data_IF_337913035265
#
_entry.id   IF_337913035265
#
_cell.length_a   1.000
_cell.length_b   1.000
_cell.length_c   1.000
_cell.angle_alpha   90.00
_cell.angle_beta   90.00
_cell.angle_gamma   90.00
#
_symmetry.space_group_name_H-M   'P 1'
#
loop_
_entity.id
_entity.type
_entity.pdbx_description
1 polymer ?
#
# COMPACT_ATOMS: atom_id res chain seq x y z
N UNK A 1 64.48 6.55 -44.56
CA UNK A 1 63.79 7.92 -44.59
C UNK A 1 63.51 8.53 -42.91
N UNK A 2 64.05 9.17 -42.96
CA UNK A 2 64.27 10.41 -41.58
C UNK A 2 63.00 10.98 -41.08
N UNK A 3 62.85 10.75 -39.59
CA UNK A 3 61.54 11.03 -39.22
C UNK A 3 61.69 12.25 -39.01
N UNK A 4 60.76 12.89 -39.21
CA UNK A 4 60.06 14.78 -38.28
C UNK A 4 58.72 14.79 -37.52
N UNK A 5 59.21 15.57 -36.67
CA UNK A 5 58.71 15.67 -35.23
C UNK A 5 57.43 16.18 -35.19
N UNK A 6 56.42 16.11 -34.41
CA UNK A 6 55.87 17.18 -33.67
C UNK A 6 56.32 17.11 -32.55
N UNK A 7 55.60 18.26 -31.25
CA UNK A 7 55.94 18.44 -30.01
C UNK A 7 54.98 18.33 -29.36
N UNK A 8 55.11 18.15 -28.00
CA UNK A 8 53.78 17.88 -26.69
C UNK A 8 53.26 18.85 -26.60
N UNK A 9 51.71 18.88 -26.66
CA UNK A 9 51.33 19.97 -26.20
C UNK A 9 51.17 19.43 -24.37
N UNK A 10 51.56 20.84 -24.02
CA UNK A 10 51.25 20.33 -22.20
C UNK A 10 50.19 21.21 -21.78
N UNK A 11 49.20 20.15 -21.59
CA UNK A 11 47.76 21.08 -20.78
C UNK A 11 48.39 21.60 -19.34
N UNK A 12 47.88 22.86 -19.22
CA UNK A 12 47.83 23.83 -18.30
C UNK A 12 46.56 23.53 -17.18
N UNK A 13 46.58 22.97 -16.39
CA UNK A 13 45.58 22.75 -15.54
C UNK A 13 45.24 24.34 -15.19
N UNK A 14 44.08 24.90 -15.74
CA UNK A 14 43.41 25.77 -15.11
C UNK A 14 42.89 25.77 -14.25
N UNK A 15 43.42 25.95 -12.62
CA UNK A 15 43.02 26.14 -11.48
C UNK A 15 41.67 27.04 -11.42
N UNK A 16 40.47 27.10 -11.44
CA UNK A 16 39.63 28.13 -11.06
C UNK A 16 39.60 28.68 -9.54
N UNK A 17 39.76 29.58 -9.40
CA UNK A 17 40.27 30.28 -8.01
C UNK A 17 38.20 30.21 -7.59
N UNK A 18 38.25 30.01 -6.58
CA UNK A 18 36.73 29.93 -5.87
C UNK A 18 36.88 30.99 -5.13
N UNK A 19 35.29 31.83 -5.68
CA UNK A 19 34.67 32.99 -5.47
C UNK A 19 34.55 33.02 -3.63
N UNK A 20 34.56 34.10 -3.31
CA UNK A 20 34.30 34.22 -1.61
C UNK A 20 32.59 34.44 -1.55
N UNK A 21 32.59 33.48 -0.58
CA UNK A 21 31.25 33.97 -0.08
C UNK A 21 30.54 35.16 0.32
N UNK A 22 29.37 35.68 0.10
CA UNK A 22 28.63 37.04 0.35
C UNK A 22 28.56 36.67 2.21
N UNK A 23 29.13 38.31 2.75
CA UNK A 23 28.99 38.28 4.07
C UNK A 23 27.50 38.57 4.47
N UNK A 24 26.95 37.88 5.44
CA UNK A 24 25.48 38.41 6.10
C UNK A 24 25.84 39.31 7.27
N UNK A 25 24.61 40.24 6.95
CA UNK A 25 24.75 41.60 7.93
C UNK A 25 24.51 41.00 9.35
N UNK A 26 25.59 41.36 10.12
CA UNK A 26 25.64 41.34 11.48
C UNK A 26 23.83 42.71 11.98
N UNK A 27 22.83 41.44 12.56
CA UNK A 27 21.93 42.57 13.24
C UNK A 27 22.82 42.55 14.56
N UNK A 28 22.44 43.90 15.22
CA UNK A 28 23.27 44.62 16.52
C UNK A 28 22.06 44.11 17.53
N UNK A 29 22.53 43.72 18.75
CA UNK A 29 21.52 43.10 19.91
C UNK A 29 20.65 43.94 20.08
N UNK A 30 19.87 44.30 20.53
CA UNK A 30 18.73 45.39 20.98
C UNK A 30 17.99 44.69 22.19
N UNK A 31 18.48 44.59 23.44
CA UNK A 31 17.63 44.09 24.37
C UNK A 31 16.08 44.64 24.40
N UNK A 32 14.76 43.84 24.60
CA UNK A 32 13.80 43.81 24.55
C UNK A 32 13.43 44.62 25.31
N UNK A 33 12.59 46.04 25.31
CA UNK A 33 12.37 46.80 26.51
C UNK A 33 11.06 45.73 27.70
N UNK A 34 10.93 46.10 28.76
CA UNK A 34 9.66 45.22 30.20
C UNK A 34 8.17 45.80 29.18
N UNK A 35 7.54 44.90 29.49
CA UNK A 35 6.28 44.92 28.96
C UNK A 35 5.13 45.23 30.19
N UNK A 36 4.94 46.25 30.54
CA UNK A 36 3.93 47.19 31.64
C UNK A 36 2.88 45.66 31.64
N UNK A 37 2.86 45.71 33.56
CA UNK A 37 1.65 44.80 34.21
C UNK A 37 0.54 45.63 34.01
N UNK A 38 -0.58 45.69 33.59
CA UNK A 38 -1.74 46.13 33.91
C UNK A 38 -2.53 45.66 34.60
N UNK A 39 -3.27 46.12 35.19
CA UNK A 39 -3.99 44.72 37.06
C UNK A 39 -4.95 45.59 36.52
N UNK A 40 -6.25 45.11 36.65
CA UNK A 40 -7.36 45.64 36.14
C UNK A 40 -8.77 44.73 36.26
N UNK A 41 -9.03 43.90 36.97
CA UNK A 41 -10.75 43.83 37.51
C UNK A 41 -11.12 42.28 36.86
N UNK A 42 -11.94 41.20 37.98
CA UNK A 42 -12.21 39.90 37.79
C UNK A 42 -13.76 40.32 37.37
N UNK A 43 -13.89 40.05 36.11
CA UNK A 43 -15.67 39.57 36.35
C UNK A 43 -15.84 37.88 36.18
N UNK A 44 -16.59 37.94 37.41
CA UNK A 44 -16.67 35.96 37.05
C UNK A 44 -17.85 35.86 36.06
N UNK A 45 -18.00 34.87 35.06
CA UNK A 45 -18.57 34.34 34.44
C UNK A 45 -18.93 32.38 35.62
N UNK A 46 -20.10 32.44 35.28
CA UNK A 46 -20.25 30.82 36.28
C UNK A 46 -20.51 29.95 35.32
N UNK A 47 -20.06 29.06 35.48
CA UNK A 47 -19.88 27.48 34.04
C UNK A 47 -21.78 27.10 34.27
N UNK A 48 -21.97 27.31 33.30
CA UNK A 48 -23.43 26.44 32.78
C UNK A 48 -23.24 25.11 32.94
N UNK A 49 -24.61 24.69 33.72
CA UNK A 49 -24.50 22.70 33.66
C UNK A 49 -24.44 21.85 32.06
N UNK A 50 -23.25 21.27 32.21
CA UNK A 50 -23.52 19.82 31.32
C UNK A 50 -24.97 19.20 31.23
N UNK A 51 -25.46 18.85 30.25
CA UNK A 51 -26.86 18.21 29.85
C UNK A 51 -26.68 16.51 30.30
N UNK A 52 -27.29 16.12 31.32
CA UNK A 52 -26.92 14.82 31.29
C UNK A 52 -27.19 13.50 30.49
N UNK A 53 -26.62 12.72 30.28
CA UNK A 53 -26.00 11.88 29.23
C UNK A 53 -27.42 11.06 28.70
N UNK A 54 -28.21 11.00 28.13
CA UNK A 54 -29.70 9.79 27.85
C UNK A 54 -28.72 8.76 27.53
N UNK A 55 -28.89 7.63 27.90
CA UNK A 55 -27.99 5.87 27.64
C UNK A 55 -29.19 5.77 26.18
N UNK A 56 -28.47 6.00 25.18
CA UNK A 56 -28.47 5.45 23.81
C UNK A 56 -28.91 3.85 23.74
N UNK A 57 -29.15 3.24 23.29
CA UNK A 57 -29.52 1.97 23.02
C UNK A 57 -28.23 1.47 22.13
N UNK A 58 -27.78 0.32 22.58
CA UNK A 58 -26.77 -0.27 21.53
C UNK A 58 -26.60 -0.30 20.06
N UNK A 59 -26.20 -0.48 19.10
CA UNK A 59 -26.67 -0.75 17.54
C UNK A 59 -26.73 -1.96 17.49
N UNK A 60 -27.46 -2.47 16.63
CA UNK A 60 -28.01 -3.84 16.47
C UNK A 60 -26.51 -4.79 15.90
N UNK A 61 -26.29 -5.97 16.42
CA UNK A 61 -24.65 -6.64 16.54
C UNK A 61 -24.80 -7.17 14.73
N UNK A 62 -23.71 -6.82 14.34
CA UNK A 62 -23.38 -7.16 12.35
C UNK A 62 -23.93 -8.94 12.60
N UNK A 63 -23.98 -9.14 11.66
CA UNK A 63 -24.48 -10.67 11.46
C UNK A 63 -23.01 -11.81 11.45
N UNK A 64 -23.57 -12.64 12.14
CA UNK A 64 -21.98 -13.01 12.53
C UNK A 64 -21.78 -14.05 11.26
N UNK A 65 -20.32 -14.12 10.42
CA UNK A 65 -20.38 -15.47 9.40
C UNK A 65 -19.78 -16.59 10.04
N UNK A 66 -20.81 -17.25 9.51
CA UNK A 66 -20.90 -18.97 9.33
C UNK A 66 -19.21 -19.83 9.73
N UNK A 67 -18.96 -20.45 10.52
CA UNK A 67 -17.77 -21.25 11.01
C UNK A 67 -17.32 -22.07 10.34
N UNK A 68 -16.20 -22.29 9.73
CA UNK A 68 -16.28 -23.32 9.06
C UNK A 68 -16.24 -24.78 9.23
N UNK A 69 -16.93 -25.83 9.00
CA UNK A 69 -17.35 -27.06 9.19
C UNK A 69 -15.96 -28.29 8.96
N UNK A 70 -15.41 -28.46 9.92
CA UNK A 70 -14.47 -29.60 9.38
C UNK A 70 -14.91 -30.96 9.37
N UNK A 71 -14.89 -31.55 8.06
CA UNK A 71 -15.43 -32.71 7.32
C UNK A 71 -14.15 -33.80 8.03
N UNK A 72 -14.76 -34.51 8.46
CA UNK A 72 -13.56 -35.94 8.63
C UNK A 72 -13.59 -36.38 7.60
N UNK A 73 -12.07 -36.77 7.61
CA UNK A 73 -11.69 -38.09 6.95
C UNK A 73 -12.04 -39.26 6.99
N UNK A 74 -12.72 -39.87 6.32
CA UNK A 74 -13.02 -41.19 6.29
C UNK A 74 -11.18 -41.84 5.78
N UNK A 75 -11.07 -43.67 6.33
CA UNK A 75 -9.96 -44.18 5.68
C UNK A 75 -10.70 -44.76 4.62
N UNK A 76 -9.73 -45.31 3.83
CA UNK A 76 -9.97 -47.31 2.75
C UNK A 76 -8.53 -46.84 2.57
N UNK A 77 -8.19 -47.79 2.56
CA UNK A 77 -6.78 -48.51 1.63
C UNK A 77 -7.14 -49.34 0.30
N UNK A 78 -5.56 -49.60 -0.68
CA UNK A 78 -6.12 -50.03 -1.90
C UNK A 78 -4.92 -49.72 -2.91
N UNK A 79 -3.89 -50.39 -2.15
CA UNK A 79 -3.07 -51.23 -3.29
C UNK A 79 -2.30 -50.37 -4.84
N UNK A 80 -0.98 -50.13 -4.44
CA UNK A 80 0.17 -50.60 -5.69
C UNK A 80 -0.37 -50.59 -7.21
N UNK A 81 0.00 -49.96 -7.85
CA UNK A 81 0.05 -50.24 -9.04
C UNK A 81 0.16 -48.91 -10.24
N UNK A 82 1.06 -48.19 -10.93
CA UNK A 82 2.02 -47.96 -12.02
C UNK A 82 2.49 -46.68 -12.58
N UNK A 83 4.17 -47.28 -12.77
CA UNK A 83 4.86 -45.77 -12.91
C UNK A 83 4.84 -45.42 -14.69
N UNK A 84 4.53 -44.51 -14.68
CA UNK A 84 4.60 -43.22 -15.96
C UNK A 84 3.04 -42.87 -15.51
N UNK A 85 3.23 -41.53 -15.44
CA UNK A 85 2.45 -40.50 -16.20
C UNK A 85 2.79 -39.51 -14.88
N UNK A 86 2.73 -38.41 -15.55
CA UNK A 86 2.46 -36.68 -15.43
C UNK A 86 3.17 -35.68 -14.75
N UNK A 87 3.82 -35.16 -15.14
CA UNK A 87 4.32 -33.49 -14.72
C UNK A 87 2.69 -32.77 -14.06
N UNK A 88 2.74 -33.68 -12.99
CA UNK A 88 0.56 -32.61 -12.74
C UNK A 88 1.55 -31.44 -12.29
N UNK A 89 1.18 -29.65 -13.29
CA UNK A 89 1.02 -28.70 -12.42
C UNK A 89 0.05 -28.51 -11.70
N UNK A 90 0.14 -28.77 -10.47
CA UNK A 90 -0.82 -28.47 -9.55
C UNK A 90 -1.21 -27.00 -9.72
N UNK A 91 -2.55 -27.15 -9.44
CA UNK A 91 -3.22 -25.43 -9.57
C UNK A 91 -2.65 -24.98 -8.37
N UNK A 92 -1.70 -24.06 -8.20
CA UNK A 92 -1.46 -23.39 -7.31
C UNK A 92 -2.37 -22.13 -6.67
N UNK A 93 -3.12 -22.68 -5.63
CA UNK A 93 -3.75 -21.56 -5.11
C UNK A 93 -2.64 -20.52 -4.18
N UNK A 94 -3.16 -18.95 -4.54
CA UNK A 94 -2.21 -18.20 -3.58
C UNK A 94 -1.63 -17.25 -4.59
N UNK A 95 -1.45 -16.02 -4.10
CA UNK A 95 -0.67 -14.71 -5.05
C UNK A 95 0.69 -15.32 -5.41
N UNK A 96 1.42 -15.79 -4.60
CA UNK A 96 2.86 -15.72 -4.48
C UNK A 96 3.13 -17.43 -4.36
N UNK A 97 3.95 -17.27 -5.15
CA UNK A 97 4.27 -19.00 -5.86
C UNK A 97 6.09 -18.70 -5.84
N UNK A 98 6.68 -20.17 -6.10
CA UNK A 98 7.74 -20.29 -6.08
C UNK A 98 8.54 -20.97 -7.56
N UNK A 99 9.29 -19.92 -8.48
CA UNK A 99 10.05 -20.76 -9.66
C UNK A 99 10.89 -21.86 -8.98
N UNK A 100 10.71 -23.03 -8.96
CA UNK A 100 11.71 -23.76 -8.83
C UNK A 100 13.05 -24.12 -9.26
N UNK A 101 12.92 -24.13 -10.63
CA UNK A 101 14.14 -23.60 -11.05
C UNK A 101 15.81 -22.72 -10.89
N UNK A 102 14.71 -21.19 -9.87
CA UNK A 102 15.44 -20.42 -9.73
C UNK A 102 15.97 -20.77 -8.26
N UNK A 103 15.26 -21.71 -7.32
CA UNK A 103 15.56 -21.21 -6.29
C UNK A 103 17.09 -22.43 -5.81
N UNK A 104 18.06 -21.27 -5.94
CA UNK A 104 19.29 -22.16 -5.39
C UNK A 104 19.27 -22.62 -3.30
N UNK A 105 18.18 -22.69 -2.75
CA UNK A 105 18.30 -23.67 -1.82
C UNK A 105 18.92 -22.64 -0.56
N UNK A 106 18.94 -21.25 -0.54
CA UNK A 106 19.30 -20.23 0.69
C UNK A 106 18.58 -20.38 1.74
N UNK A 107 17.18 -20.43 1.58
CA UNK A 107 16.41 -20.51 2.47
C UNK A 107 16.32 -18.96 3.43
N UNK A 108 17.04 -18.16 2.50
CA UNK A 108 16.22 -16.70 2.62
C UNK A 108 15.04 -16.60 3.27
N UNK A 109 13.86 -16.87 2.34
CA UNK A 109 12.77 -16.38 1.90
C UNK A 109 12.20 -16.97 3.09
N UNK A 110 12.18 -18.81 4.06
CA UNK A 110 11.80 -19.08 4.90
C UNK A 110 12.17 -18.28 6.14
N UNK A 111 13.17 -17.81 6.62
CA UNK A 111 13.62 -16.73 7.57
C UNK A 111 13.16 -15.64 7.75
N UNK A 112 12.89 -15.53 6.55
CA UNK A 112 11.97 -13.86 6.25
C UNK A 112 10.68 -14.09 6.38
N UNK A 113 10.01 -15.03 6.62
CA UNK A 113 8.32 -15.12 6.51
C UNK A 113 8.20 -14.57 8.05
N UNK A 114 7.54 -13.55 7.82
CA UNK A 114 6.78 -13.08 9.06
C UNK A 114 5.35 -14.27 9.07
N UNK A 115 4.86 -14.67 8.48
CA UNK A 115 3.81 -16.00 8.98
C UNK A 115 4.23 -17.08 8.80
N UNK A 116 5.74 -17.43 8.76
CA UNK A 116 6.16 -18.67 8.71
C UNK A 116 5.47 -19.62 7.65
N UNK A 117 4.87 -19.09 6.71
CA UNK A 117 4.00 -20.01 5.29
C UNK A 117 4.91 -20.28 4.49
N UNK A 118 6.62 -20.86 4.67
CA UNK A 118 7.12 -21.10 3.27
C UNK A 118 8.19 -22.07 4.34
N UNK A 119 7.49 -23.91 3.79
CA UNK A 119 8.86 -25.05 4.32
C UNK A 119 9.38 -25.36 3.38
N UNK A 120 10.30 -26.36 3.88
CA UNK A 120 11.30 -27.11 2.82
C UNK A 120 10.82 -28.72 2.79
N UNK A 121 10.82 -28.89 1.33
CA UNK A 121 9.69 -30.18 0.89
C UNK A 121 10.79 -30.39 -0.62
N UNK A 122 11.36 -31.57 -0.39
CA UNK A 122 12.26 -31.76 -1.33
C UNK A 122 13.75 -31.17 -1.83
N UNK A 123 13.94 -30.51 -0.04
CA UNK A 123 15.35 -29.39 -0.06
C UNK A 123 15.04 -27.96 -0.98
N UNK A 124 13.65 -28.07 -1.48
CA UNK A 124 13.29 -26.52 -1.97
C UNK A 124 12.37 -26.15 -1.14
N UNK A 125 12.46 -24.69 -1.26
CA UNK A 125 11.46 -23.38 0.02
C UNK A 125 10.06 -23.64 -1.34
N UNK A 126 9.61 -24.22 -0.66
CA UNK A 126 8.05 -24.09 -1.23
C UNK A 126 6.95 -23.05 0.01
N UNK A 127 5.93 -22.18 -0.77
CA UNK A 127 5.29 -21.24 -0.02
C UNK A 127 4.08 -22.42 0.51
N UNK A 128 2.82 -22.10 1.27
CA UNK A 128 2.05 -22.70 1.77
C UNK A 128 0.82 -21.84 1.10
N UNK A 129 -0.03 -22.20 0.37
CA UNK A 129 -0.85 -20.67 0.43
C UNK A 129 -1.86 -20.71 1.51
N UNK A 130 -2.36 -21.47 2.25
CA UNK A 130 -3.16 -21.09 3.35
C UNK A 130 -2.65 -20.52 4.58
N UNK A 131 -1.62 -20.88 4.53
CA UNK A 131 -0.76 -20.09 5.76
C UNK A 131 -0.40 -18.42 5.10
N UNK A 132 -0.06 -18.13 3.92
CA UNK A 132 0.97 -17.16 2.86
C UNK A 132 -0.58 -16.07 3.47
N UNK A 133 -0.19 -14.37 4.10
CA UNK A 133 -0.82 -13.44 4.14
C UNK A 133 -0.56 -12.73 3.19
N UNK A 134 0.00 -12.82 1.44
CA UNK A 134 0.12 -12.48 1.10
C UNK A 134 1.36 -11.19 0.73
N UNK A 135 2.22 -11.44 1.66
CA UNK A 135 2.79 -9.62 2.36
C UNK A 135 4.07 -8.94 1.26
N UNK A 136 4.09 -10.23 0.50
CA UNK A 136 5.56 -10.10 -0.45
C UNK A 136 7.07 -9.96 -0.18
N UNK A 137 6.90 -10.11 1.11
CA UNK A 137 8.57 -9.70 1.50
C UNK A 137 9.11 -10.99 1.22
N UNK A 138 9.00 -12.01 0.98
CA UNK A 138 9.83 -13.37 0.37
C UNK A 138 10.29 -13.09 -0.96
N UNK A 139 9.53 -11.99 -1.88
CA UNK A 139 9.90 -11.85 -3.02
C UNK A 139 11.21 -10.87 -3.30
N UNK A 140 11.00 -9.91 -2.27
CA UNK A 140 11.78 -8.59 -1.99
C UNK A 140 13.40 -9.18 -1.19
N UNK A 141 12.93 -10.81 -0.39
CA UNK A 141 14.12 -10.78 -0.14
C UNK A 141 15.33 -11.75 -0.84
N UNK A 142 14.32 -12.37 -1.72
CA UNK A 142 15.04 -13.58 -2.90
C UNK A 142 15.69 -13.07 -3.92
N UNK A 143 17.16 -13.18 -3.49
CA UNK A 143 18.25 -12.74 -4.37
C UNK A 143 18.45 -13.27 -5.85
N UNK A 144 17.80 -14.90 -5.90
CA UNK A 144 17.71 -15.73 -6.37
C UNK A 144 16.07 -15.17 -7.70
N UNK A 145 15.36 -14.27 -7.42
CA UNK A 145 14.03 -14.15 -8.34
C UNK A 145 13.20 -15.45 -8.15
N UNK A 146 13.47 -16.30 -7.50
CA UNK A 146 12.73 -17.26 -7.25
C UNK A 146 11.36 -17.38 -6.40
N UNK A 147 11.10 -16.15 -6.02
CA UNK A 147 9.63 -16.25 -5.18
C UNK A 147 9.17 -15.11 -6.36
N UNK A 148 7.96 -15.20 -6.81
CA UNK A 148 7.10 -14.29 -7.35
C UNK A 148 5.39 -14.68 -7.15
N UNK A 149 5.22 -13.38 -7.52
CA UNK A 149 4.06 -13.19 -7.70
C UNK A 149 3.47 -12.97 -8.77
N UNK A 150 1.95 -13.42 -8.85
CA UNK A 150 0.50 -13.73 -10.20
C UNK A 150 1.17 -11.93 -10.67
N UNK A 151 1.14 -11.60 -11.98
CA UNK A 151 1.30 -10.50 -12.78
C UNK A 151 -0.20 -10.73 -13.82
N UNK A 152 -0.62 -8.89 -13.22
CA UNK A 152 -1.49 -8.79 -13.26
C UNK A 152 -1.57 -8.06 -14.94
N UNK A 153 -0.48 -7.55 -15.85
CA UNK A 153 0.29 -6.86 -16.50
C UNK A 153 -1.23 -7.60 -18.06
N UNK A 154 -1.16 -8.85 -18.06
CA UNK A 154 -1.76 -9.53 -19.34
C UNK A 154 -3.26 -9.11 -19.68
N UNK A 155 -3.76 -9.06 -18.27
CA UNK A 155 -5.24 -8.88 -17.41
C UNK A 155 -5.40 -7.73 -17.76
N UNK A 156 -4.74 -6.87 -17.20
CA UNK A 156 -4.80 -5.40 -17.30
C UNK A 156 -4.95 -4.40 -19.26
N UNK A 157 -4.12 -5.24 -19.31
CA UNK A 157 -3.91 -5.07 -21.22
C UNK A 157 -5.13 -5.44 -21.81
N UNK A 158 -5.68 -6.95 -21.49
CA UNK A 158 -7.03 -7.13 -22.34
C UNK A 158 -8.13 -5.96 -21.54
N UNK A 159 -8.12 -5.65 -20.37
CA UNK A 159 -9.38 -4.84 -19.78
C UNK A 159 -9.00 -3.38 -20.53
N UNK A 160 -7.97 -3.08 -20.81
CA UNK A 160 -7.84 -1.39 -21.32
C UNK A 160 -7.99 -1.97 -23.10
N UNK A 161 -7.80 -3.45 -23.75
CA UNK A 161 -8.20 -3.27 -24.80
C UNK A 161 -9.82 -3.45 -25.32
N UNK A 162 -10.52 -3.73 -24.06
CA UNK A 162 -11.75 -4.04 -23.81
C UNK A 162 -12.98 -2.56 -24.00
N UNK A 163 -14.25 -2.97 -24.37
CA UNK A 163 -14.86 -1.80 -24.29
C UNK A 163 -15.54 -0.85 -23.23
N UNK A 164 -15.21 -0.97 -22.30
CA UNK A 164 -15.39 -0.71 -20.71
C UNK A 164 -14.09 0.34 -20.62
N UNK A 165 -14.85 1.90 -20.19
CA UNK A 165 -13.59 2.62 -19.88
C UNK A 165 -12.99 1.65 -18.17
N UNK A 166 -11.84 2.07 -18.40
CA UNK A 166 -10.81 1.58 -16.74
C UNK A 166 -10.10 2.82 -16.27
N UNK A 167 -10.45 2.57 -15.11
CA UNK A 167 -10.06 3.80 -14.06
C UNK A 167 -8.80 3.46 -13.31
N UNK A 168 -7.65 3.86 -13.62
CA UNK A 168 -5.89 3.78 -12.83
C UNK A 168 -6.29 4.41 -11.29
N UNK A 169 -6.38 3.23 -10.18
CA UNK A 169 -6.40 3.76 -8.63
C UNK A 169 -5.20 3.98 -8.47
N UNK A 170 -4.45 5.04 -8.45
CA UNK A 170 -2.81 5.08 -8.08
C UNK A 170 -2.75 5.33 -6.88
N UNK A 171 -2.06 4.31 -6.12
CA UNK A 171 -1.92 4.37 -4.50
C UNK A 171 -0.97 5.99 -4.49
N UNK A 172 -1.16 6.03 -2.86
CA UNK A 172 -0.67 7.25 -2.57
C UNK A 172 1.08 7.58 -2.49
N UNK A 173 1.30 5.85 -2.55
CA UNK A 173 3.19 5.83 -2.70
C UNK A 173 3.37 5.59 -3.57
N UNK A 174 3.10 5.95 -4.95
CA UNK A 174 3.33 5.97 -6.19
C UNK A 174 4.67 6.96 -6.57
N UNK A 175 4.88 7.98 -5.26
CA UNK A 175 6.12 8.86 -5.79
C UNK A 175 7.84 8.02 -5.16
N UNK A 176 7.54 6.96 -4.31
CA UNK A 176 8.68 6.07 -4.19
C UNK A 176 8.52 5.11 -5.31
N UNK A 177 7.87 5.08 -6.21
CA UNK A 177 8.23 4.47 -7.51
C UNK A 177 8.45 4.92 -8.82
N UNK A 178 7.93 6.23 -8.53
CA UNK A 178 8.11 6.96 -10.08
C UNK A 178 9.65 8.40 -9.64
N UNK A 179 10.33 8.70 -10.28
CA UNK A 179 11.08 9.50 -10.14
C UNK A 179 10.60 11.14 -10.77
N UNK A 180 9.22 10.85 -11.32
CA UNK A 180 8.72 11.47 -12.57
C UNK A 180 7.43 12.64 -11.56
N UNK A 181 7.57 14.01 -12.42
CA UNK A 181 6.16 14.71 -11.70
C UNK A 181 4.82 13.99 -11.42
N UNK A 182 4.06 14.16 -10.99
CA UNK A 182 2.61 13.52 -10.34
C UNK A 182 2.03 13.44 -11.93
N UNK A 183 1.65 14.62 -12.63
CA UNK A 183 1.00 14.75 -13.47
C UNK A 183 1.67 14.11 -14.47
N UNK A 184 3.17 13.58 -15.15
CA UNK A 184 3.46 13.32 -15.79
C UNK A 184 2.99 11.44 -15.83
N UNK A 185 2.82 10.68 -14.40
CA UNK A 185 3.00 9.46 -14.04
C UNK A 185 1.54 9.59 -14.45
N UNK A 186 0.36 10.36 -14.41
CA UNK A 186 -0.90 10.17 -14.74
C UNK A 186 -1.04 10.91 -16.37
N UNK A 187 -0.20 11.45 -17.09
CA UNK A 187 -0.52 11.73 -18.25
C UNK A 187 -0.18 10.30 -18.88
N UNK A 188 1.07 9.44 -18.61
CA UNK A 188 1.87 8.02 -18.56
C UNK A 188 0.30 7.11 -18.81
N UNK A 189 0.40 7.29 -17.78
CA UNK A 189 -1.41 5.95 -17.18
C UNK A 189 -2.47 6.30 -18.25
N UNK A 190 -3.08 8.00 -18.65
CA UNK A 190 -3.97 7.94 -19.67
C UNK A 190 -3.26 7.47 -20.85
N UNK A 191 -2.13 7.98 -21.29
CA UNK A 191 -1.50 7.14 -22.92
C UNK A 191 -1.03 5.88 -23.07
N UNK A 192 -1.33 5.19 -22.06
CA UNK A 192 -1.33 3.69 -22.02
C UNK A 192 -2.71 3.33 -22.31
N UNK A 193 -4.10 4.25 -21.96
CA UNK A 193 -5.22 3.80 -22.54
C UNK A 193 -6.24 3.68 -21.21
N UNK A 194 -5.50 4.49 -20.11
CA UNK A 194 -6.33 4.43 -18.76
C UNK A 194 -7.56 5.85 -18.88
N UNK A 195 -9.06 5.43 -19.27
CA UNK A 195 -9.92 6.66 -19.26
C UNK A 195 -9.98 7.61 -18.12
N UNK A 196 -9.69 6.82 -16.69
CA UNK A 196 -9.47 7.80 -15.73
C UNK A 196 -8.09 7.89 -15.03
N UNK A 197 -7.56 8.48 -14.16
CA UNK A 197 -6.71 8.15 -13.52
C UNK A 197 -6.71 8.74 -11.72
N UNK A 198 -7.04 7.98 -10.89
CA UNK A 198 -7.75 8.83 -9.20
C UNK A 198 -6.42 8.56 -8.55
N UNK A 199 -6.16 9.44 -7.73
CA UNK A 199 -5.19 8.82 -6.51
C UNK A 199 -6.19 8.43 -5.19
N UNK A 200 -5.54 7.45 -4.81
CA UNK A 200 -6.31 6.56 -3.84
C UNK A 200 -6.13 7.44 -2.21
N UNK A 201 -5.26 7.98 -2.69
CA UNK A 201 -5.28 9.51 -1.48
C UNK A 201 -6.74 9.79 -1.37
N UNK A 202 -7.64 9.88 -2.16
CA UNK A 202 -8.76 9.86 -1.92
C UNK A 202 -9.66 8.97 -0.96
N UNK A 203 -9.41 7.85 -1.61
CA UNK A 203 -10.22 6.85 -0.33
C UNK A 203 -9.36 6.18 0.76
N UNK A 204 -8.37 7.33 0.82
CA UNK A 204 -7.58 7.57 1.82
C UNK A 204 -8.52 8.24 3.19
N UNK A 205 -8.65 9.52 2.54
CA UNK A 205 -9.61 10.38 3.16
C UNK A 205 -10.65 9.95 3.63
N UNK A 206 -11.91 9.03 3.12
CA UNK A 206 -12.67 8.43 3.29
C UNK A 206 -12.52 7.64 4.38
N UNK A 207 -11.69 6.81 4.53
CA UNK A 207 -11.30 5.71 5.62
C UNK A 207 -10.67 6.51 6.78
N UNK A 208 -10.00 7.43 6.11
CA UNK A 208 -9.50 8.22 7.81
C UNK A 208 -10.20 8.77 8.20
N UNK A 209 -11.45 9.12 8.41
CA UNK A 209 -12.97 9.78 8.73
C UNK A 209 -13.73 8.55 9.03
N UNK A 210 -13.91 7.58 8.28
CA UNK A 210 -14.40 6.39 9.03
C UNK A 210 -13.72 5.87 9.95
N UNK A 211 -12.70 5.60 10.41
CA UNK A 211 -11.73 5.41 11.18
C UNK A 211 -12.19 6.66 12.40
N UNK A 212 -11.81 7.93 12.25
CA UNK A 212 -12.56 8.86 13.28
C UNK A 212 -13.98 8.75 13.84
N UNK A 213 -14.73 8.25 12.97
CA UNK A 213 -16.28 7.84 13.37
C UNK A 213 -16.16 6.79 14.36
N UNK A 214 -15.69 5.86 14.17
CA UNK A 214 -15.98 4.92 14.35
C UNK A 214 -14.79 4.52 15.98
N UNK A 215 -14.18 5.21 16.10
CA UNK A 215 -13.26 5.56 17.16
C UNK A 215 -14.17 6.37 18.38
N UNK A 216 -14.81 7.21 17.75
CA UNK A 216 -15.33 8.02 18.96
C UNK A 216 -16.81 7.33 19.29
N UNK A 217 -17.14 6.23 18.55
CA UNK A 217 -18.21 5.58 19.01
C UNK A 217 -17.91 3.87 19.84
N UNK A 218 -16.90 3.40 19.40
CA UNK A 218 -16.71 2.38 19.91
C UNK A 218 -16.42 1.94 21.63
N UNK A 219 -16.22 3.49 22.09
CA UNK A 219 -15.71 3.00 23.33
C UNK A 219 -14.35 2.59 23.98
N UNK A 220 -13.54 2.38 24.78
CA UNK A 220 -12.40 1.90 25.44
C UNK A 220 -12.19 0.34 24.94
N UNK A 221 -10.60 0.11 24.75
CA UNK A 221 -10.64 -1.28 24.06
C UNK A 221 -9.23 -0.91 22.92
N UNK A 222 -8.59 -2.41 22.53
CA UNK A 222 -7.92 -2.55 21.63
C UNK A 222 -8.72 -2.28 20.34
N UNK A 223 -8.02 -1.46 19.51
CA UNK A 223 -8.72 -0.99 18.22
C UNK A 223 -7.47 -1.46 17.01
N UNK A 224 -7.88 -2.48 16.00
CA UNK A 224 -6.43 -2.46 15.30
C UNK A 224 -6.91 -2.39 13.96
N UNK A 225 -6.35 -1.43 13.10
CA UNK A 225 -5.82 -0.82 12.13
C UNK A 225 -6.08 -2.02 11.04
N UNK A 226 -6.99 -2.01 10.04
CA UNK A 226 -7.55 -2.79 8.69
C UNK A 226 -6.81 -2.73 7.26
N UNK A 227 -6.39 -1.30 7.15
CA UNK A 227 -5.95 -0.59 5.93
C UNK A 227 -4.80 -1.17 5.36
N UNK A 228 -3.84 -1.92 6.26
CA UNK A 228 -2.87 -3.39 5.31
C UNK A 228 -3.81 -4.72 5.43
N UNK A 229 -3.86 -5.08 4.25
CA UNK A 229 -4.63 -6.62 4.05
C UNK A 229 -3.57 -7.78 4.53
N UNK A 230 -2.09 -7.34 4.68
CA UNK A 230 -1.50 -8.68 5.30
C UNK A 230 -1.16 -8.71 7.04
N UNK A 231 -2.11 -7.41 7.36
CA UNK A 231 -2.34 -7.26 9.16
C UNK A 231 -3.17 -7.91 8.82
N UNK A 232 -4.10 -7.42 8.41
CA UNK A 232 -5.92 -7.78 8.94
C UNK A 232 -5.79 -9.74 8.36
N UNK A 233 -5.01 -10.05 7.55
CA UNK A 233 -4.91 -11.35 6.87
C UNK A 233 -3.98 -12.60 8.21
N UNK A 234 -3.15 -11.54 8.53
CA UNK A 234 -2.39 -12.50 9.70
C UNK A 234 -3.21 -12.25 11.21
N UNK A 235 -3.97 -11.28 11.34
CA UNK A 235 -5.26 -11.19 12.69
C UNK A 235 -6.01 -12.50 12.34
N UNK A 236 -6.26 -12.80 11.28
CA UNK A 236 -7.84 -13.71 10.90
C UNK A 236 -6.93 -15.17 11.11
N UNK A 237 -5.76 -15.29 10.25
CA UNK A 237 -5.30 -16.70 10.38
C UNK A 237 -4.48 -16.82 11.40
N UNK A 238 -3.80 -16.25 12.37
CA UNK A 238 -2.50 -16.55 13.63
C UNK A 238 -3.55 -15.85 15.03
N UNK A 239 -3.93 -15.23 14.84
CA UNK A 239 -4.27 -14.59 16.10
C UNK A 239 -6.67 -14.21 16.28
N UNK A 240 -7.36 -15.60 15.72
CA UNK A 240 -8.57 -15.26 15.67
C UNK A 240 -9.18 -14.58 17.03
N UNK A 241 -8.61 -14.48 17.88
CA UNK A 241 -8.99 -14.33 19.27
C UNK A 241 -9.35 -12.61 19.38
N UNK A 242 -8.30 -11.79 18.50
CA UNK A 242 -8.15 -10.52 18.17
C UNK A 242 -9.22 -10.22 17.02
N UNK A 243 -9.87 -11.38 16.37
CA UNK A 243 -10.17 -10.63 14.70
C UNK A 243 -11.79 -9.25 15.36
N UNK A 244 -12.25 -9.42 16.76
CA UNK A 244 -13.10 -8.50 16.95
C UNK A 244 -12.64 -7.23 17.48
N UNK A 245 -10.81 -7.27 17.22
CA UNK A 245 -10.20 -5.71 17.30
C UNK A 245 -10.03 -5.04 16.28
N UNK A 246 -10.60 -5.76 14.70
CA UNK A 246 -10.11 -5.38 13.88
C UNK A 246 -11.45 -4.27 13.45
N UNK A 247 -10.68 -2.88 13.11
CA UNK A 247 -11.59 -1.89 12.77
C UNK A 247 -12.45 -2.32 11.71
N UNK A 248 -14.16 -2.12 11.08
CA UNK A 248 -14.26 -2.98 10.87
C UNK A 248 -14.78 -1.83 9.40
N UNK A 249 -13.43 -1.13 8.83
CA UNK A 249 -13.55 -0.37 7.82
C UNK A 249 -12.73 -1.18 6.34
N UNK A 250 -13.34 -0.45 5.39
CA UNK A 250 -12.48 -1.10 4.06
C UNK A 250 -11.17 -0.39 3.85
N UNK A 251 -10.49 -1.02 2.96
CA UNK A 251 -8.87 -0.02 3.25
C UNK A 251 -9.44 1.24 1.95
N UNK A 252 -8.33 1.93 1.80
CA UNK A 252 -7.84 3.22 0.63
C UNK A 252 -8.26 2.51 -0.79
N UNK A 253 -7.75 1.44 -1.04
CA UNK A 253 -8.13 0.87 -2.51
C UNK A 253 -9.47 0.92 -2.99
N UNK A 254 -10.23 -0.16 -1.62
CA UNK A 254 -12.03 -0.32 -1.93
C UNK A 254 -12.51 0.94 -2.04
N UNK A 255 -11.87 1.82 -0.84
CA UNK A 255 -13.17 2.97 -0.86
C UNK A 255 -12.54 3.73 -1.90
N UNK A 256 -11.88 3.95 -2.84
CA UNK A 256 -11.20 4.57 -3.76
C UNK A 256 -12.33 4.00 -4.91
N UNK A 257 -12.67 2.70 -5.01
CA UNK A 257 -13.22 2.16 -6.53
C UNK A 257 -14.53 2.37 -6.17
N UNK A 258 -14.87 1.76 -4.63
CA UNK A 258 -16.56 2.14 -4.48
C UNK A 258 -16.53 4.04 -4.58
N UNK A 259 -15.81 5.04 -4.38
CA UNK A 259 -16.12 6.44 -4.95
C UNK A 259 -16.26 6.19 -6.68
N UNK A 260 -14.80 5.73 -7.28
CA UNK A 260 -14.85 5.89 -8.63
C UNK A 260 -16.42 5.22 -9.23
N UNK A 261 -16.60 4.20 -9.06
CA UNK A 261 -18.36 3.64 -9.15
C UNK A 261 -19.47 4.38 -8.82
N UNK A 262 -19.40 4.87 -8.00
CA UNK A 262 -20.17 6.16 -7.73
C UNK A 262 -20.49 7.43 -8.78
N UNK A 263 -19.14 7.95 -8.95
CA UNK A 263 -18.72 8.62 -9.70
C UNK A 263 -18.90 8.79 -10.88
N UNK A 264 -18.59 7.36 -11.97
CA UNK A 264 -18.15 7.41 -13.22
C UNK A 264 -19.75 6.37 -13.36
N UNK A 265 -20.34 5.70 -12.81
CA UNK A 265 -20.82 4.46 -13.11
C UNK A 265 -20.24 2.92 -12.38
N UNK A 266 -21.57 2.37 -12.65
CA UNK A 266 -20.77 1.04 -12.13
C UNK A 266 -20.34 0.05 -13.22
N UNK A 267 -20.10 0.70 -14.00
CA UNK A 267 -19.63 -0.19 -15.78
C UNK A 267 -17.72 0.33 -15.67
N UNK A 268 -17.71 1.23 -15.01
CA UNK A 268 -15.94 1.51 -15.10
C UNK A 268 -15.35 0.47 -14.22
N UNK A 269 -14.17 -0.10 -15.42
CA UNK A 269 -12.94 -1.31 -14.41
C UNK A 269 -12.23 -0.53 -13.75
N UNK A 270 -12.10 -1.20 -12.57
CA UNK A 270 -10.89 -0.06 -11.54
C UNK A 270 -9.71 -1.07 -11.49
N UNK A 271 -8.67 -0.66 -12.20
CA UNK A 271 -7.00 -1.38 -11.72
C UNK A 271 -6.57 -0.25 -10.69
N UNK A 272 -5.79 -1.03 -9.60
CA UNK A 272 -5.02 -0.57 -8.65
C UNK A 272 -3.88 -0.56 -8.86
N UNK A 273 -3.33 0.67 -8.68
CA UNK A 273 -1.52 0.49 -8.99
C UNK A 273 -1.01 1.00 -7.56
N UNK A 274 -0.14 -0.06 -7.45
CA UNK A 274 0.60 0.30 -5.76
C UNK A 274 1.64 -0.27 -5.38
N UNK A 275 2.29 -0.70 -4.00
CA UNK A 275 3.93 -1.05 -3.96
C UNK A 275 3.31 -2.85 -3.28
N UNK A 276 1.87 -2.69 -3.17
CA UNK A 276 1.53 -4.15 -1.76
C UNK A 276 1.32 -5.11 -3.07
N UNK A 277 1.51 -6.15 -2.71
CA UNK A 277 1.39 -7.72 -3.43
C UNK A 277 0.17 -7.92 -2.93
N UNK A 278 -0.26 -7.43 -1.86
CA UNK A 278 -1.47 -8.68 -0.56
C UNK A 278 -2.21 -7.79 -1.57
N UNK A 279 -2.25 -6.35 -2.10
CA UNK A 279 -3.68 -6.14 -2.61
C UNK A 279 -4.59 -7.16 -3.44
N UNK A 280 -3.61 -7.96 -4.18
CA UNK A 280 -4.05 -8.90 -5.26
C UNK A 280 -4.97 -9.91 -4.42
N UNK A 281 -4.70 -10.49 -3.43
CA UNK A 281 -5.43 -11.12 -2.21
C UNK A 281 -6.79 -10.41 -2.38
N UNK A 282 -6.13 -8.81 -1.55
CA UNK A 282 -7.54 -8.30 -1.33
C UNK A 282 -8.68 -7.90 -2.02
N UNK A 283 -7.98 -7.85 -3.75
CA UNK A 283 -9.15 -7.62 -4.21
C UNK A 283 -9.92 -8.76 -4.77
N UNK A 284 -9.75 -10.24 -4.89
CA UNK A 284 -10.54 -11.40 -4.72
C UNK A 284 -10.85 -11.86 -3.21
N UNK A 285 -10.76 -10.92 -2.23
CA UNK A 285 -11.62 -11.39 -0.99
C UNK A 285 -13.08 -11.40 -1.42
N UNK A 286 -13.47 -12.64 -1.31
CA UNK A 286 -15.24 -12.35 -1.47
C UNK A 286 -15.99 -12.06 -0.33
N UNK A 287 -15.36 -11.68 0.93
CA UNK A 287 -15.77 -10.64 1.51
C UNK A 287 -15.83 -9.31 1.55
N UNK A 288 -15.23 -8.92 0.44
CA UNK A 288 -15.21 -7.19 0.25
C UNK A 288 -16.17 -7.27 -0.89
N UNK A 289 -16.84 -5.98 -1.31
CA UNK A 289 -17.48 -5.81 -2.75
C UNK A 289 -16.38 -6.12 -3.70
N UNK A 290 -16.71 -6.95 -4.85
CA UNK A 290 -16.25 -6.85 -6.25
C UNK A 290 -15.83 -5.93 -6.87
N UNK A 291 -15.29 -4.50 -6.23
CA UNK A 291 -15.49 -3.17 -6.76
C UNK A 291 -13.85 -3.50 -7.71
N UNK A 292 -13.15 -3.78 -6.98
CA UNK A 292 -11.42 -3.85 -7.82
C UNK A 292 -10.96 -5.06 -9.06
N UNK A 293 -11.28 -4.70 -9.89
CA UNK A 293 -11.09 -6.11 -11.41
C UNK A 293 -9.24 -6.20 -11.78
N UNK A 294 -8.75 -5.43 -10.93
CA UNK A 294 -7.63 -5.64 -10.72
C UNK A 294 -6.31 -5.23 -10.25
N UNK A 295 -5.15 -5.84 -9.76
CA UNK A 295 -4.13 -5.12 -9.00
C UNK A 295 -2.55 -4.87 -9.97
N UNK A 296 -2.41 -4.02 -9.66
CA UNK A 296 -0.78 -3.85 -10.93
C UNK A 296 0.22 -3.40 -9.53
N UNK A 297 1.46 -3.94 -9.30
CA UNK A 297 2.34 -3.27 -8.56
C UNK A 297 3.10 -2.23 -9.36
N UNK A 298 3.74 -1.58 -8.76
CA UNK A 298 4.55 -0.43 -9.68
C UNK A 298 5.38 -1.11 -10.44
N UNK A 299 6.55 -1.98 -10.21
CA UNK A 299 7.18 -2.66 -11.44
C UNK A 299 6.05 -3.22 -12.66
N UNK A 300 5.05 -4.03 -12.35
CA UNK A 300 4.35 -4.38 -13.22
C UNK A 300 3.33 -3.27 -14.18
N UNK A 301 3.28 -1.99 -13.43
CA UNK A 301 2.62 -0.99 -14.48
C UNK A 301 3.87 -0.14 -15.22
N UNK A 302 5.07 -0.36 -14.50
CA UNK A 302 6.35 -0.24 -15.33
C UNK A 302 6.48 -0.91 -17.07
N UNK A 303 6.29 -2.57 -16.50
CA UNK A 303 5.70 -3.29 -17.57
C UNK A 303 4.91 -2.70 -18.41
N UNK A 304 3.86 -2.88 -18.04
CA UNK A 304 2.45 -2.09 -18.73
C UNK A 304 2.74 -1.06 -19.64
N UNK A 305 3.03 -0.01 -19.16
CA UNK A 305 3.61 1.28 -19.81
C UNK A 305 4.91 0.99 -20.88
N UNK A 306 6.15 0.31 -20.67
CA UNK A 306 6.81 -0.41 -21.72
C UNK A 306 6.36 -1.07 -22.99
N UNK A 307 5.06 -2.02 -22.25
CA UNK A 307 4.77 -2.71 -23.55
C UNK A 307 3.79 -1.63 -24.27
N UNK A 308 3.40 -0.86 -23.95
CA UNK A 308 2.66 0.50 -24.67
C UNK A 308 3.03 1.17 -25.25
N UNK A 309 4.22 1.34 -25.23
CA UNK A 309 5.23 1.88 -25.88
C UNK A 309 5.37 3.51 -24.89
N UNK A 310 5.30 3.59 -24.35
CA UNK A 310 4.95 4.49 -22.81
C UNK A 310 6.03 4.85 -22.04
N UNK A 311 6.77 5.97 -22.42
CA UNK A 311 7.88 6.50 -21.38
C UNK A 311 7.16 7.46 -20.33
N UNK A 312 7.55 7.39 -19.42
CA UNK A 312 6.84 8.42 -18.15
C UNK A 312 7.54 9.71 -18.47
N UNK A 313 8.73 9.61 -18.36
CA UNK A 313 9.51 11.13 -19.14
C UNK A 313 9.22 11.40 -20.05
N UNK A 314 8.61 11.05 -20.98
CA UNK A 314 8.29 12.15 -22.38
C UNK A 314 6.58 12.23 -22.26
N UNK A 315 5.97 11.61 -21.67
CA UNK A 315 4.33 11.91 -21.31
C UNK A 315 3.98 12.88 -20.80
N UNK A 316 2.87 13.51 -21.63
CA UNK A 316 2.09 14.89 -21.10
C UNK A 316 2.01 15.18 -19.74
N UNK A 317 1.77 16.15 -18.98
CA UNK A 317 1.59 16.38 -18.09
C UNK A 317 0.21 16.89 -17.66
N UNK A 318 -0.38 15.79 -16.94
CA UNK A 318 -2.20 15.54 -16.77
C UNK A 318 -2.71 15.64 -15.47
N UNK A 319 -3.41 16.46 -15.33
CA UNK A 319 -4.20 16.49 -13.39
C UNK A 319 -4.84 14.88 -13.56
N UNK A 320 -4.70 14.78 -12.15
CA UNK A 320 -5.62 13.41 -11.58
C UNK A 320 -6.92 13.78 -12.06
N UNK A 321 -7.99 12.37 -12.22
CA UNK A 321 -9.73 12.54 -12.14
C UNK A 321 -9.58 13.32 -10.78
N UNK A 322 -11.70 13.61 -10.89
CA UNK A 322 -11.87 13.41 -9.47
C UNK A 322 -11.96 11.74 -9.31
N UNK A 323 -13.03 11.63 -7.99
CA UNK A 323 -13.07 12.54 -6.75
C UNK A 323 -10.79 12.90 -6.55
N UNK A 324 -11.33 13.75 -6.24
CA UNK A 324 -9.65 14.07 -5.66
C UNK A 324 -9.24 14.16 -3.89
N UNK A 325 -7.93 13.61 -3.81
CA UNK A 325 -7.39 13.87 -2.70
C UNK A 325 -7.85 15.20 -1.80
N UNK A 326 -7.43 14.49 -1.19
CA UNK A 326 -7.08 16.03 0.51
C UNK A 326 -5.90 15.75 1.07
N UNK A 327 -5.83 15.24 2.18
CA UNK A 327 -4.81 15.27 3.26
C UNK A 327 -4.05 13.67 3.11
N UNK A 328 -5.04 12.72 2.92
CA UNK A 328 -4.15 11.72 3.00
C UNK A 328 -3.45 11.08 2.09
N UNK A 329 -2.60 11.92 1.53
CA UNK A 329 -1.70 11.85 1.10
C UNK A 329 -0.20 11.23 1.47
N UNK A 330 -0.38 11.51 2.90
CA UNK A 330 0.33 10.44 4.12
C UNK A 330 0.13 9.28 3.99
N UNK A 331 -0.57 9.07 3.90
CA UNK A 331 -1.30 7.46 4.44
C UNK A 331 -0.39 6.25 4.28
N UNK A 332 0.68 6.31 3.12
CA UNK A 332 1.70 5.31 3.51
C UNK A 332 2.88 5.44 4.40
N UNK A 333 3.56 6.43 5.00
CA UNK A 333 3.94 6.64 5.97
C UNK A 333 3.66 6.01 7.23
N UNK A 334 4.16 5.74 8.02
CA UNK A 334 4.34 4.70 9.51
C UNK A 334 3.42 6.26 10.03
N UNK A 335 2.45 5.72 10.94
CA UNK A 335 1.57 7.10 11.58
C UNK A 335 0.62 7.63 10.41
N UNK A 336 0.95 7.63 9.18
CA UNK A 336 -0.16 8.63 8.22
C UNK A 336 -1.54 8.35 8.07
N UNK A 337 -2.11 6.75 8.49
CA UNK A 337 -3.82 7.20 8.97
C UNK A 337 -3.91 7.68 10.27
N UNK A 338 -3.04 7.67 11.49
CA UNK A 338 -3.26 8.53 12.68
C UNK A 338 -3.45 9.78 12.04
N UNK A 339 -2.28 10.75 11.42
CA UNK A 339 -2.25 11.84 11.08
C UNK A 339 -3.37 12.17 10.08
N UNK A 340 -3.95 11.47 8.88
CA UNK A 340 -4.98 11.59 8.31
C UNK A 340 -6.08 11.84 8.77
N UNK A 341 -6.18 10.58 9.80
CA UNK A 341 -7.66 10.62 10.57
C UNK A 341 -7.85 12.06 11.84
N UNK A 342 -6.76 12.92 11.91
CA UNK A 342 -6.80 14.15 12.82
C UNK A 342 -6.54 13.11 14.72
N UNK A 343 -6.41 11.90 14.42
CA UNK A 343 -6.17 11.96 15.92
C UNK A 343 -4.59 12.21 16.19
N UNK A 344 -4.72 12.93 17.27
CA UNK A 344 -3.40 13.60 17.85
C UNK A 344 -2.78 12.31 18.52
N UNK A 345 -1.48 12.41 17.99
CA UNK A 345 -0.93 11.24 18.90
C UNK A 345 0.67 11.47 18.70
N UNK A 346 1.99 11.18 19.97
CA UNK A 346 3.02 11.60 19.87
C UNK A 346 3.22 10.46 20.14
N UNK A 347 5.02 9.97 20.06
CA UNK A 347 5.75 8.66 20.07
C UNK A 347 4.89 8.19 21.77
N UNK A 348 5.07 9.30 22.63
CA UNK A 348 4.51 9.03 23.97
C UNK A 348 3.34 8.55 24.53
N UNK A 349 2.51 8.60 23.58
CA UNK A 349 0.62 8.42 23.55
C UNK A 349 0.91 7.09 23.78
N UNK A 350 0.44 6.50 25.03
CA UNK A 350 0.03 4.77 24.93
C UNK A 350 -1.17 4.25 24.28
N UNK A 351 -2.10 5.28 24.12
CA UNK A 351 -3.46 4.82 23.37
C UNK A 351 -3.50 4.97 22.16
N UNK A 352 -2.31 5.26 21.17
CA UNK A 352 -2.44 4.95 20.18
C UNK A 352 -0.55 4.55 19.91
N UNK A 353 -0.31 3.25 19.50
CA UNK A 353 0.81 2.95 19.14
C UNK A 353 0.91 2.28 17.19
N UNK A 354 1.98 3.17 17.23
CA UNK A 354 2.39 2.94 15.62
C UNK A 354 3.51 1.96 15.10
N UNK A 355 2.93 0.91 14.63
CA UNK A 355 3.82 -0.38 14.62
C UNK A 355 3.96 -0.23 13.05
N UNK A 356 5.63 -0.09 12.61
CA UNK A 356 6.03 -0.36 11.15
C UNK A 356 6.96 -1.82 11.28
N UNK A 357 6.89 -2.83 9.89
CA UNK A 357 7.85 -3.61 10.16
C UNK A 357 8.05 -4.17 8.77
N UNK A 358 8.61 -4.93 8.20
CA UNK A 358 9.24 -5.47 7.02
C UNK A 358 8.67 -6.76 6.63
#
# INVERSE_FOLDING_TARGET
MRRRRRPAVRHRRRRRARAPAPALPRRRGGRPAPVARERGRAGGLRAAPRPAARRGRPPPAAPRLPRPQRRGARRGGGSLRDSRQGEEAGTVDGVIRTIKQNCRRCYTCVRACPAEAIRVEGGQAVVVPERCIACGNCTMVCSQGAKAYESGVERVAALLDGDRPVAALLAPSFPAGFSEPAGRVAGALRAAGFARVVEVAHGADLVSAAYAAYLRQAGGGLHIATACPAVAEFVRKYRPDLCERLVPVVSPMVATALAVRRAYGDDVRCVFIGPCVAKKAEARDPALPPVVDEVLTVPEARQLLAARGVEVGAAPEEGFDPPRAGRARVFPLPGGLVASAGLESDIADPDVVVVSGR
#
